data_IF_068108217441
#
_entry.id   IF_068108217441
#
_cell.length_a   1.000
_cell.length_b   1.000
_cell.length_c   1.000
_cell.angle_alpha   90.00
_cell.angle_beta   90.00
_cell.angle_gamma   90.00
#
_symmetry.space_group_name_H-M   'P 1'
#
loop_
_entity.id
_entity.type
_entity.pdbx_description
1 polymer ?
#
# COMPACT_ATOMS: atom_id res chain seq x y z
N UNK A 1 -11.12 -8.43 -36.18
CA UNK A 1 -11.18 -7.02 -35.41
C UNK A 1 -9.51 -6.63 -34.97
N UNK A 2 -8.82 -5.72 -35.32
CA UNK A 2 -7.47 -5.78 -34.55
C UNK A 2 -8.02 -5.50 -33.10
N UNK A 3 -7.31 -6.02 -32.14
CA UNK A 3 -7.36 -5.19 -30.80
C UNK A 3 -6.94 -3.70 -30.76
N UNK A 4 -7.54 -3.01 -29.96
CA UNK A 4 -7.75 -1.89 -29.50
C UNK A 4 -6.67 -1.94 -28.46
N UNK A 5 -5.57 -0.86 -28.88
CA UNK A 5 -4.40 -0.94 -28.04
C UNK A 5 -4.95 -0.45 -27.12
N UNK A 6 -4.12 -0.66 -25.58
CA UNK A 6 -4.91 0.29 -24.31
C UNK A 6 -4.88 1.61 -24.41
N UNK A 7 -4.22 2.59 -25.09
CA UNK A 7 -3.75 3.72 -25.29
C UNK A 7 -5.03 4.29 -26.32
N UNK A 8 -5.60 3.73 -27.06
CA UNK A 8 -6.61 3.83 -27.90
C UNK A 8 -8.04 4.10 -27.04
N UNK A 9 -7.86 2.76 -26.18
CA UNK A 9 -9.20 2.58 -25.54
C UNK A 9 -9.53 3.43 -24.40
N UNK A 10 -8.42 4.23 -23.80
CA UNK A 10 -8.02 5.01 -22.67
C UNK A 10 -8.23 6.49 -23.67
N UNK A 11 -8.54 7.04 -25.05
CA UNK A 11 -8.30 8.11 -25.97
C UNK A 11 -10.04 8.43 -25.97
N UNK A 12 -10.65 7.22 -26.38
CA UNK A 12 -11.71 6.52 -26.39
C UNK A 12 -12.86 7.17 -25.16
N UNK A 13 -12.25 6.69 -24.08
CA UNK A 13 -13.07 6.75 -22.66
C UNK A 13 -12.94 8.40 -22.53
N UNK A 14 -11.77 9.33 -22.43
CA UNK A 14 -11.51 10.54 -22.63
C UNK A 14 -12.34 11.69 -23.51
N UNK A 15 -12.46 10.79 -24.86
CA UNK A 15 -13.18 11.45 -25.57
C UNK A 15 -14.80 11.24 -25.19
N UNK A 16 -15.41 10.16 -24.88
CA UNK A 16 -16.94 9.61 -24.59
C UNK A 16 -17.22 10.14 -23.11
N UNK A 17 -16.26 10.75 -22.34
CA UNK A 17 -16.81 11.49 -21.12
C UNK A 17 -16.24 13.16 -21.05
N UNK A 18 -15.65 13.42 -22.17
CA UNK A 18 -15.48 14.84 -21.77
C UNK A 18 -14.03 14.83 -20.82
N UNK A 19 -13.41 13.91 -20.67
CA UNK A 19 -12.24 14.35 -20.08
C UNK A 19 -11.20 14.67 -20.67
N UNK A 20 -10.23 15.50 -20.57
CA UNK A 20 -8.93 15.99 -21.36
C UNK A 20 -7.95 14.84 -20.84
N UNK A 21 -7.44 14.71 -21.97
CA UNK A 21 -6.58 13.63 -22.18
C UNK A 21 -5.52 13.94 -21.47
N UNK A 22 -4.92 13.68 -20.74
CA UNK A 22 -3.59 13.41 -19.28
C UNK A 22 -2.49 12.87 -20.46
N UNK A 23 -1.56 13.77 -21.26
CA UNK A 23 -0.64 13.28 -21.72
C UNK A 23 0.93 12.62 -21.14
N UNK A 24 0.48 12.88 -19.75
CA UNK A 24 1.78 11.71 -19.03
C UNK A 24 0.87 9.71 -18.78
N UNK A 25 -0.36 9.91 -18.97
CA UNK A 25 -0.50 8.59 -18.99
C UNK A 25 -0.82 8.22 -20.18
N UNK A 26 -0.95 8.79 -21.56
CA UNK A 26 -1.06 8.44 -22.59
C UNK A 26 0.15 8.00 -23.39
N UNK A 27 1.29 8.72 -22.43
CA UNK A 27 2.85 8.01 -23.29
C UNK A 27 3.09 6.75 -22.33
N UNK A 28 2.69 6.69 -21.05
CA UNK A 28 2.83 6.02 -20.40
C UNK A 28 2.40 4.68 -20.88
N UNK A 29 0.98 4.46 -21.24
CA UNK A 29 0.64 3.68 -21.72
C UNK A 29 0.64 3.21 -22.98
N UNK A 30 1.46 4.02 -23.80
CA UNK A 30 2.31 3.83 -25.38
C UNK A 30 3.11 3.06 -25.36
N UNK A 31 4.08 3.11 -24.12
CA UNK A 31 5.25 2.74 -23.74
C UNK A 31 4.91 0.70 -22.96
N UNK A 32 3.97 0.53 -22.88
CA UNK A 32 3.35 -0.30 -22.51
C UNK A 32 3.94 -1.77 -23.50
N UNK A 33 5.04 -2.34 -23.45
CA UNK A 33 5.29 -3.61 -23.94
C UNK A 33 4.41 -4.47 -23.72
N UNK A 34 3.70 -5.74 -24.15
CA UNK A 34 3.10 -7.05 -24.00
C UNK A 34 3.72 -7.59 -22.86
N UNK A 35 5.07 -7.33 -22.20
CA UNK A 35 6.26 -7.94 -21.40
C UNK A 35 5.94 -6.88 -19.76
N UNK A 36 5.62 -5.39 -19.83
CA UNK A 36 5.91 -5.55 -18.95
C UNK A 36 4.39 -4.58 -18.38
N UNK A 37 3.90 -5.80 -16.76
CA UNK A 37 2.97 -5.70 -16.55
C UNK A 37 2.46 -4.71 -15.40
N UNK A 38 3.47 -3.31 -14.70
CA UNK A 38 3.29 -2.62 -14.26
C UNK A 38 3.97 -1.09 -15.23
N UNK A 39 2.55 -0.42 -14.77
CA UNK A 39 1.39 0.98 -15.42
C UNK A 39 2.34 2.03 -14.09
N UNK A 40 3.10 2.55 -14.41
CA UNK A 40 3.66 3.39 -13.23
C UNK A 40 3.53 5.43 -14.05
N UNK A 41 2.59 5.54 -13.05
CA UNK A 41 2.12 6.93 -13.42
C UNK A 41 2.21 7.29 -11.97
N UNK A 42 3.36 7.56 -11.24
CA UNK A 42 3.78 8.71 -9.62
C UNK A 42 3.92 9.88 -10.59
N UNK A 43 2.93 10.90 -9.89
CA UNK A 43 3.47 12.32 -9.72
C UNK A 43 4.23 13.45 -9.79
N UNK A 44 5.24 12.05 -8.95
CA UNK A 44 6.96 12.78 -9.13
C UNK A 44 7.66 12.21 -9.68
N UNK A 45 7.26 11.97 -11.09
CA UNK A 45 8.22 11.67 -12.10
C UNK A 45 8.78 12.94 -12.74
N UNK A 46 9.87 12.97 -12.97
CA UNK A 46 10.80 13.76 -13.72
C UNK A 46 10.73 13.57 -14.78
N UNK A 47 10.27 12.69 -15.80
CA UNK A 47 10.03 12.39 -17.39
C UNK A 47 9.15 13.21 -18.31
N UNK A 48 8.79 14.22 -17.78
CA UNK A 48 7.38 14.98 -18.44
C UNK A 48 6.56 16.17 -17.77
N UNK A 49 6.45 17.21 -17.96
CA UNK A 49 6.09 17.89 -17.20
C UNK A 49 4.89 17.55 -16.02
N UNK A 50 5.14 18.13 -14.90
CA UNK A 50 4.29 17.06 -13.73
C UNK A 50 2.45 17.31 -13.70
N UNK A 51 2.15 16.52 -14.00
CA UNK A 51 0.44 16.79 -13.85
C UNK A 51 -0.04 15.81 -13.28
N UNK A 52 -0.52 16.20 -12.15
CA UNK A 52 -0.91 15.19 -10.82
C UNK A 52 -2.02 14.62 -11.43
N UNK A 53 -2.25 13.21 -11.52
CA UNK A 53 -3.95 13.00 -11.82
C UNK A 53 -5.03 13.54 -10.98
N UNK A 54 -5.55 13.43 -11.17
CA UNK A 54 -7.21 13.61 -10.91
C UNK A 54 -7.93 12.56 -10.72
N UNK A 55 -9.16 13.02 -10.30
CA UNK A 55 -10.11 11.85 -10.14
C UNK A 55 -10.78 11.36 -11.21
N UNK A 56 -10.74 12.48 -12.27
CA UNK A 56 -11.18 12.06 -13.50
C UNK A 56 -10.07 11.63 -14.38
N UNK A 57 -9.22 11.75 -14.11
CA UNK A 57 -8.06 11.27 -14.71
C UNK A 57 -8.13 9.08 -14.42
N UNK A 58 -7.94 9.01 -13.07
CA UNK A 58 -8.32 8.08 -12.51
C UNK A 58 -9.53 6.99 -13.23
N UNK A 59 -10.86 8.07 -12.99
CA UNK A 59 -12.12 7.57 -13.93
C UNK A 59 -11.61 7.24 -15.48
N UNK A 60 -11.51 7.58 -16.02
CA UNK A 60 -11.01 7.32 -17.59
C UNK A 60 -10.13 6.24 -17.57
N UNK A 61 -8.74 6.20 -16.57
CA UNK A 61 -7.75 4.83 -16.82
C UNK A 61 -8.35 3.68 -16.08
N UNK A 62 -9.55 3.47 -15.18
CA UNK A 62 -10.67 2.47 -14.28
C UNK A 62 -11.04 1.73 -15.65
N UNK A 63 -11.75 2.76 -16.31
CA UNK A 63 -12.38 2.19 -17.47
C UNK A 63 -12.01 1.44 -18.71
N UNK A 64 -10.54 2.06 -18.79
CA UNK A 64 -9.47 1.57 -20.05
C UNK A 64 -9.04 0.15 -19.30
N UNK A 65 -8.96 0.48 -18.13
CA UNK A 65 -7.95 -0.91 -17.50
C UNK A 65 -8.85 -2.33 -17.05
N UNK A 66 -10.16 -2.16 -17.20
CA UNK A 66 -11.09 -3.33 -16.69
C UNK A 66 -11.31 -4.33 -17.71
N UNK A 67 -11.48 -3.96 -18.90
CA UNK A 67 -10.77 -5.07 -20.10
C UNK A 67 -9.30 -5.46 -19.64
N UNK A 68 -8.24 -4.73 -19.53
CA UNK A 68 -6.90 -5.10 -19.18
C UNK A 68 -6.64 -6.37 -18.94
N UNK A 69 -5.85 -7.30 -19.21
CA UNK A 69 -5.15 -8.20 -19.10
C UNK A 69 -3.56 -8.48 -18.72
N UNK A 70 -3.23 -7.59 -18.84
CA UNK A 70 -1.44 -7.29 -19.49
C UNK A 70 -0.81 -6.42 -17.64
N UNK A 71 -1.80 -5.07 -17.80
CA UNK A 71 -1.00 -4.52 -16.06
C UNK A 71 -1.64 -5.16 -15.09
N UNK A 72 -1.16 -5.79 -14.15
CA UNK A 72 -0.92 -6.66 -12.76
C UNK A 72 -0.81 -5.53 -11.97
N UNK A 73 0.08 -4.61 -12.17
CA UNK A 73 0.79 -3.62 -10.61
C UNK A 73 -0.05 -2.19 -11.86
N UNK A 74 -0.29 -1.57 -10.92
CA UNK A 74 -0.26 0.27 -10.97
C UNK A 74 0.15 0.88 -10.04
N UNK A 75 0.80 1.91 -10.19
CA UNK A 75 1.47 2.89 -9.65
C UNK A 75 0.99 4.60 -9.43
N UNK A 76 0.00 4.43 -9.06
CA UNK A 76 -0.49 6.10 -8.76
C UNK A 76 -0.09 6.98 -7.79
N UNK A 77 1.32 6.80 -7.37
CA UNK A 77 1.47 7.53 -6.00
C UNK A 77 1.89 9.11 -6.45
N UNK A 78 1.99 9.48 -5.29
CA UNK A 78 2.32 11.64 -5.50
C UNK A 78 1.25 12.14 -6.36
N UNK A 79 0.05 11.72 -6.32
CA UNK A 79 -0.82 12.32 -7.36
C UNK A 79 -2.08 13.49 -6.34
N UNK A 80 -3.13 13.77 -6.78
CA UNK A 80 -4.40 14.12 -6.43
C UNK A 80 -5.42 13.04 -6.07
N UNK A 81 -5.49 11.98 -6.23
CA UNK A 81 -6.63 11.16 -5.77
C UNK A 81 -6.64 11.14 -4.83
N UNK A 82 -8.31 11.58 -4.97
CA UNK A 82 -9.43 11.69 -3.54
C UNK A 82 -10.36 10.35 -3.38
N UNK A 83 -11.36 10.68 -2.76
CA UNK A 83 -12.40 9.84 -1.98
C UNK A 83 -12.89 9.00 -3.52
N UNK A 84 -13.39 10.25 -4.75
CA UNK A 84 -13.80 9.72 -6.20
C UNK A 84 -12.68 8.65 -6.66
N UNK A 85 -11.52 9.25 -6.89
CA UNK A 85 -10.74 8.29 -7.54
C UNK A 85 -10.79 7.22 -6.97
N UNK A 86 -10.40 6.65 -5.85
CA UNK A 86 -10.56 5.61 -4.83
C UNK A 86 -11.85 4.62 -5.44
N UNK A 87 -13.31 5.51 -5.11
CA UNK A 87 -14.25 5.02 -5.68
C UNK A 87 -14.26 4.46 -6.93
N UNK A 88 -13.47 5.20 -8.25
CA UNK A 88 -13.29 4.46 -9.84
C UNK A 88 -12.26 3.24 -9.94
N UNK A 89 -11.10 3.49 -8.65
CA UNK A 89 -10.07 2.49 -8.47
C UNK A 89 -10.68 0.79 -8.37
N UNK A 90 -11.60 1.26 -6.78
CA UNK A 90 -12.83 0.40 -6.43
C UNK A 90 -13.48 -0.54 -7.57
N UNK A 91 -14.06 0.19 -8.35
CA UNK A 91 -15.07 -0.23 -9.55
C UNK A 91 -14.33 -1.02 -10.68
N UNK A 92 -12.61 -0.61 -10.48
CA UNK A 92 -11.51 -1.45 -11.32
C UNK A 92 -11.31 -2.66 -10.79
N UNK A 93 -11.48 -2.90 -9.49
CA UNK A 93 -11.29 -4.20 -8.61
C UNK A 93 -12.47 -5.15 -8.90
N UNK A 94 -13.42 -4.34 -9.38
CA UNK A 94 -14.86 -5.09 -9.18
C UNK A 94 -14.85 -6.29 -10.19
N UNK A 95 -14.33 -7.74 -9.78
CA UNK A 95 -15.18 -8.64 -10.48
C UNK A 95 -16.64 -8.85 -10.56
N UNK A 96 -17.36 -9.56 -12.05
CA UNK A 96 -18.49 -9.73 -12.24
C UNK A 96 -18.67 -10.82 -11.41
N UNK A 97 -19.93 -10.41 -10.19
CA UNK A 97 -20.34 -11.50 -9.45
C UNK A 97 -21.36 -11.90 -9.91
N UNK A 98 -20.56 -13.58 -9.52
CA UNK A 98 -21.62 -14.87 -9.51
C UNK A 98 -22.90 -14.70 -8.84
N UNK A 99 -23.95 -14.48 -9.18
CA UNK A 99 -25.32 -14.66 -8.58
C UNK A 99 -26.43 -14.64 -9.92
N UNK A 100 -26.20 -13.88 -11.27
CA UNK A 100 -27.05 -13.75 -12.31
C UNK A 100 -26.36 -14.11 -13.68
N UNK A 101 -27.49 -14.91 -13.80
CA UNK A 101 -27.50 -16.43 -15.17
C UNK A 101 -27.32 -15.89 -16.59
N UNK A 102 -26.87 -14.82 -16.68
CA UNK A 102 -26.37 -13.99 -17.92
C UNK A 102 -25.30 -13.03 -18.01
N UNK A 103 -24.01 -13.76 -18.11
CA UNK A 103 -22.77 -13.28 -18.30
C UNK A 103 -21.85 -13.69 -19.31
N UNK A 104 -21.45 -12.67 -19.92
CA UNK A 104 -20.48 -12.68 -21.08
C UNK A 104 -19.14 -13.32 -20.23
N UNK A 105 -18.44 -14.04 -20.56
CA UNK A 105 -17.50 -14.46 -20.17
C UNK A 105 -16.15 -13.62 -20.19
N UNK A 106 -15.45 -12.82 -19.07
CA UNK A 106 -14.51 -11.82 -19.57
C UNK A 106 -14.20 -10.80 -19.46
N UNK A 107 -14.80 -10.12 -18.55
CA UNK A 107 -14.60 -8.37 -18.23
C UNK A 107 -13.84 -8.48 -16.60
N UNK A 108 -12.85 -9.52 -16.12
CA UNK A 108 -12.41 -9.37 -15.10
C UNK A 108 -10.79 -8.23 -14.76
N UNK A 109 -10.54 -7.44 -14.25
CA UNK A 109 -8.98 -6.73 -14.40
C UNK A 109 -8.22 -7.79 -13.62
N UNK A 110 -6.84 -7.60 -14.13
CA UNK A 110 -5.44 -8.62 -13.74
C UNK A 110 -4.87 -7.80 -12.42
N UNK A 111 -5.24 -6.83 -12.04
CA UNK A 111 -4.92 -5.71 -11.00
C UNK A 111 -4.39 -6.81 -9.60
N UNK A 112 -2.62 -6.70 -9.18
CA UNK A 112 -2.60 -7.69 -8.08
C UNK A 112 -1.70 -6.68 -7.10
N UNK A 113 -1.59 -5.42 -7.52
CA UNK A 113 -0.34 -4.15 -7.02
C UNK A 113 -1.46 -3.09 -7.13
N UNK A 114 -1.69 -2.34 -6.09
CA UNK A 114 -1.65 -0.54 -6.37
C UNK A 114 -1.17 -0.44 -5.28
N UNK A 115 -0.52 1.23 -5.57
CA UNK A 115 0.23 2.16 -4.85
C UNK A 115 -0.72 3.04 -4.96
N UNK A 116 -1.28 4.03 -4.02
CA UNK A 116 -1.77 5.50 -3.95
C UNK A 116 -0.68 5.89 -2.74
N UNK A 117 0.58 5.98 -2.41
CA UNK A 117 0.95 6.48 -1.47
C UNK A 117 0.69 8.57 -1.79
N UNK A 118 1.02 8.88 -1.36
CA UNK A 118 0.80 10.40 -1.20
C UNK A 118 -0.37 11.07 -2.28
N UNK A 119 -1.25 10.42 -1.63
CA UNK A 119 -2.60 11.02 -2.30
C UNK A 119 -3.84 11.87 -1.38
N UNK A 120 -4.85 12.27 -1.38
CA UNK A 120 -5.81 12.42 -0.66
C UNK A 120 -6.99 11.63 -0.58
N UNK A 121 -6.91 10.70 -0.30
CA UNK A 121 -8.26 9.51 0.32
C UNK A 121 -8.22 10.12 1.78
N UNK A 122 -9.66 9.99 1.73
CA UNK A 122 -9.59 9.82 2.93
C UNK A 122 -10.76 8.25 3.67
N UNK A 123 -11.56 8.92 5.07
CA UNK A 123 -12.50 7.56 4.77
C UNK A 123 -13.09 6.81 4.19
N UNK A 124 -13.48 7.58 3.54
CA UNK A 124 -14.95 7.16 2.45
C UNK A 124 -14.04 6.69 1.27
N UNK A 125 -13.03 6.75 0.75
CA UNK A 125 -11.96 6.38 -0.29
C UNK A 125 -11.45 4.92 0.23
N UNK A 126 -11.19 4.88 1.47
CA UNK A 126 -10.62 3.77 2.03
C UNK A 126 -11.46 2.37 2.43
N UNK A 127 -12.99 3.36 2.84
CA UNK A 127 -14.29 2.45 2.66
C UNK A 127 -14.72 1.75 1.64
N UNK A 128 -14.11 2.91 0.27
CA UNK A 128 -14.89 1.89 -1.04
C UNK A 128 -13.94 1.27 -1.58
N UNK A 129 -12.93 1.30 -1.23
CA UNK A 129 -11.67 0.22 -1.63
C UNK A 129 -11.54 -1.07 -0.45
N UNK A 130 -12.09 -0.95 0.85
CA UNK A 130 -11.87 -2.07 1.45
C UNK A 130 -13.33 -2.92 1.11
N UNK A 131 -14.77 -2.46 0.60
CA UNK A 131 -15.62 -3.05 -0.14
C UNK A 131 -15.45 -3.77 -1.07
N UNK A 132 -14.35 -3.54 -2.03
CA UNK A 132 -14.10 -4.28 -2.79
C UNK A 132 -12.79 -4.95 -2.66
N UNK A 133 -12.30 -4.41 -1.84
CA UNK A 133 -10.59 -5.69 -1.67
C UNK A 133 -11.45 -7.27 -0.94
N UNK A 134 -12.84 -6.44 -0.70
CA UNK A 134 -13.15 -8.06 0.20
C UNK A 134 -13.67 -8.84 -0.85
N UNK A 135 -14.19 -8.86 -1.77
CA UNK A 135 -15.05 -9.43 -2.94
C UNK A 135 -13.78 -10.16 -4.02
N UNK A 136 -12.57 -9.72 -4.33
CA UNK A 136 -11.71 -10.28 -4.74
C UNK A 136 -10.99 -11.48 -4.31
N UNK A 137 -10.75 -11.82 -2.94
CA UNK A 137 -10.59 -12.85 -1.91
C UNK A 137 -10.81 -14.61 -2.91
N UNK A 138 -11.04 -14.53 -3.62
CA UNK A 138 -10.94 -16.37 -4.27
C UNK A 138 -10.06 -16.57 -5.29
N UNK A 139 -9.47 -15.02 -6.10
CA UNK A 139 -9.17 -15.22 -7.06
C UNK A 139 -7.11 -14.81 -7.37
N UNK A 140 -6.86 -14.40 -6.21
CA UNK A 140 -5.76 -14.32 -5.16
C UNK A 140 -5.66 -15.22 -4.88
N UNK A 141 -5.93 -15.76 -4.16
CA UNK A 141 -5.59 -17.26 -3.78
C UNK A 141 -5.27 -18.42 -4.95
N UNK A 142 -5.70 -18.15 -6.68
CA UNK A 142 -5.74 -19.15 -7.18
C UNK A 142 -4.21 -18.75 -7.89
N UNK A 143 -3.77 -17.70 -7.89
CA UNK A 143 -2.56 -17.42 -8.23
C UNK A 143 -1.29 -18.24 -7.26
N UNK A 144 -0.29 -19.29 -8.08
CA UNK A 144 0.42 -19.41 -7.53
C UNK A 144 1.50 -18.61 -7.28
N UNK A 145 1.14 -17.76 -6.02
CA UNK A 145 2.49 -16.58 -5.62
C UNK A 145 2.59 -15.04 -6.45
N UNK A 146 1.51 -14.26 -6.33
CA UNK A 146 1.52 -13.08 -5.57
C UNK A 146 0.98 -12.51 -4.62
N UNK A 147 2.05 -12.07 -3.88
CA UNK A 147 1.56 -10.92 -2.56
C UNK A 147 0.75 -10.01 -2.96
N UNK A 148 -0.50 -9.75 -2.88
CA UNK A 148 -1.43 -8.69 -3.00
C UNK A 148 -1.29 -8.09 -1.87
N UNK A 149 -0.62 -6.32 -2.30
CA UNK A 149 -0.47 -5.71 -1.51
C UNK A 149 -0.98 -4.34 -1.85
N UNK A 150 -1.46 -3.28 -0.53
CA UNK A 150 -2.12 -2.10 -1.21
C UNK A 150 -1.42 -0.90 0.00
N UNK A 151 -0.63 0.20 -0.76
CA UNK A 151 0.07 0.86 -0.19
C UNK A 151 -0.93 2.31 -0.10
N UNK A 152 -1.28 2.61 0.70
CA UNK A 152 -2.32 3.92 1.54
C UNK A 152 -1.37 4.83 2.12
N UNK A 153 -0.01 4.81 2.29
CA UNK A 153 0.87 5.31 3.32
C UNK A 153 0.90 7.32 2.61
N UNK A 154 1.09 7.96 3.45
CA UNK A 154 0.71 9.74 3.15
C UNK A 154 -0.35 10.05 2.48
N UNK A 155 -1.19 9.07 3.11
CA UNK A 155 -3.04 9.66 2.86
C UNK A 155 -3.80 10.25 3.96
N UNK A 156 -4.90 10.75 4.22
CA UNK A 156 -5.80 11.27 5.16
C UNK A 156 -7.08 10.40 5.71
N UNK A 157 -5.99 8.73 5.85
CA UNK A 157 -7.06 7.70 6.53
C UNK A 157 -7.21 8.46 7.81
N UNK A 158 -8.64 8.12 7.96
CA UNK A 158 -8.49 8.50 9.67
C UNK A 158 -9.05 7.13 10.51
N UNK A 159 -9.23 7.00 11.73
CA UNK A 159 -9.54 5.55 12.45
C UNK A 159 -11.18 5.24 12.23
N UNK A 160 -11.69 6.14 11.25
CA UNK A 160 -13.41 5.53 10.48
C UNK A 160 -12.89 5.05 9.50
N UNK A 161 -11.70 5.14 8.91
CA UNK A 161 -11.33 4.45 7.31
C UNK A 161 -10.65 3.39 7.79
N UNK A 162 -9.92 3.35 9.19
CA UNK A 162 -9.23 2.42 9.84
C UNK A 162 -10.26 0.92 9.96
N UNK A 163 -11.24 1.32 10.55
CA UNK A 163 -11.92 0.51 10.95
C UNK A 163 -13.14 -0.35 9.68
N UNK A 164 -12.97 0.72 8.41
CA UNK A 164 -13.74 -0.20 7.32
C UNK A 164 -13.33 -1.11 6.75
N UNK A 165 -11.23 -0.59 6.76
CA UNK A 165 -10.59 -1.64 6.32
C UNK A 165 -9.85 -3.16 6.73
N UNK A 166 -10.34 -2.46 8.58
CA UNK A 166 -10.10 -3.90 9.28
C UNK A 166 -11.30 -4.57 9.29
N UNK A 167 -12.64 -4.60 9.12
CA UNK A 167 -13.59 -5.04 8.89
C UNK A 167 -13.46 -5.97 7.60
N UNK A 168 -13.27 -5.70 6.70
CA UNK A 168 -12.69 -6.36 5.79
C UNK A 168 -11.67 -7.59 5.62
N UNK A 169 -10.26 -7.42 6.41
CA UNK A 169 -8.95 -7.83 6.84
C UNK A 169 -9.39 -8.98 7.95
N UNK A 170 -10.47 -8.66 8.43
CA UNK A 170 -11.12 -9.79 9.48
C UNK A 170 -11.60 -10.87 8.98
N UNK A 171 -12.10 -11.08 7.55
CA UNK A 171 -12.48 -12.02 7.15
C UNK A 171 -11.72 -12.95 6.04
N UNK A 172 -9.75 -13.08 6.36
CA UNK A 172 -9.06 -13.56 5.74
C UNK A 172 -9.19 -13.27 4.54
N UNK A 173 -8.72 -11.59 4.20
CA UNK A 173 -8.68 -11.27 2.79
C UNK A 173 -7.53 -11.92 1.88
N UNK A 174 -7.20 -12.05 1.07
CA UNK A 174 -6.18 -12.07 0.07
C UNK A 174 -4.94 -11.27 0.41
N UNK A 175 -5.22 -9.75 0.16
CA UNK A 175 -4.53 -8.69 1.40
C UNK A 175 -3.27 -9.66 2.11
N UNK A 176 -2.05 -9.72 2.04
CA UNK A 176 -0.67 -10.05 2.74
C UNK A 176 -0.14 -8.88 2.93
N UNK A 177 -0.51 -7.72 2.57
CA UNK A 177 0.94 -6.36 3.26
C UNK A 177 -0.35 -5.33 3.17
N UNK A 178 -0.58 -4.56 3.87
CA UNK A 178 -1.31 -3.11 4.09
C UNK A 178 -0.42 -2.17 4.66
N UNK A 179 -0.13 -1.17 3.68
CA UNK A 179 0.92 0.20 4.61
C UNK A 179 0.14 0.96 4.43
N UNK A 180 -0.15 1.79 6.06
CA UNK A 180 -1.47 2.59 6.55
C UNK A 180 -0.27 4.02 6.85
N UNK A 181 0.98 3.68 6.85
CA UNK A 181 2.31 4.51 7.35
C UNK A 181 1.48 6.14 7.06
N UNK A 182 2.09 7.44 8.03
CA UNK A 182 1.37 8.40 7.79
C UNK A 182 0.58 8.83 7.53
N UNK A 183 -0.78 8.66 8.54
CA UNK A 183 -1.99 8.50 8.16
C UNK A 183 -2.47 9.04 9.56
N UNK A 184 -3.78 9.18 9.99
CA UNK A 184 -4.25 9.62 11.30
C UNK A 184 -5.59 8.97 11.52
N UNK A 185 -4.50 7.33 12.08
CA UNK A 185 -4.89 6.28 12.53
C UNK A 185 -5.24 6.54 14.10
N UNK A 186 -4.48 7.08 14.78
CA UNK A 186 -4.90 7.18 16.16
C UNK A 186 -5.28 5.91 16.97
N UNK A 187 -5.21 5.95 18.30
CA UNK A 187 -5.31 4.84 18.90
C UNK A 187 -6.72 3.96 19.38
N UNK A 188 -8.35 4.39 18.39
CA UNK A 188 -9.07 4.06 17.81
C UNK A 188 -9.08 3.49 16.43
N UNK A 189 -8.33 3.52 15.96
CA UNK A 189 -8.03 2.82 14.38
C UNK A 189 -7.26 1.85 14.42
N UNK A 190 -6.14 1.55 15.35
CA UNK A 190 -4.88 0.89 16.08
C UNK A 190 -5.75 -0.37 16.69
N UNK A 191 -6.62 -0.08 17.62
CA UNK A 191 -7.61 -1.37 18.46
C UNK A 191 -8.61 -1.78 17.42
N UNK A 192 -8.80 -0.90 15.79
CA UNK A 192 -9.76 -1.61 15.04
C UNK A 192 -8.65 -2.75 13.96
N UNK A 193 -7.52 -1.91 13.89
CA UNK A 193 -6.65 -2.87 13.34
C UNK A 193 -5.51 -4.09 13.31
N UNK A 194 -6.12 -4.13 15.21
CA UNK A 194 -5.32 -5.01 16.25
C UNK A 194 -5.92 -6.79 15.74
N UNK A 195 -7.14 -6.92 15.31
CA UNK A 195 -7.86 -7.76 15.10
C UNK A 195 -7.44 -8.47 13.18
N UNK A 196 -6.58 -7.45 12.66
CA UNK A 196 -6.78 -7.87 11.39
C UNK A 196 -5.26 -8.19 11.00
N UNK A 197 -5.01 -8.95 10.03
CA UNK A 197 -3.70 -8.90 9.03
C UNK A 197 -2.67 -9.96 9.48
N UNK A 198 -2.06 -10.46 8.31
CA UNK A 198 -0.35 -11.23 8.52
C UNK A 198 0.88 -9.97 8.38
N UNK A 199 0.39 -8.69 7.77
CA UNK A 199 1.24 -8.05 7.78
C UNK A 199 1.06 -6.11 7.57
N UNK A 200 1.51 -5.71 8.73
CA UNK A 200 0.82 -4.03 9.01
C UNK A 200 2.02 -3.16 9.19
N UNK A 201 1.77 -2.08 8.11
CA UNK A 201 2.79 -0.61 8.31
C UNK A 201 1.58 0.84 8.84
N UNK A 202 1.81 1.03 10.38
CA UNK A 202 1.06 1.85 11.24
C UNK A 202 2.30 3.57 11.67
N UNK A 203 2.91 3.22 10.92
CA UNK A 203 4.04 3.82 11.28
C UNK A 203 3.68 5.76 11.11
N UNK A 204 4.14 6.73 12.13
CA UNK A 204 3.71 7.94 11.92
C UNK A 204 2.14 7.98 11.88
N UNK A 205 1.62 7.36 12.83
CA UNK A 205 0.26 7.78 12.94
C UNK A 205 -0.76 8.31 14.04
N UNK A 206 0.20 8.97 15.14
CA UNK A 206 -0.44 9.40 16.14
C UNK A 206 -0.70 8.57 17.10
N UNK A 207 -0.52 6.79 17.12
CA UNK A 207 -1.07 6.20 17.90
C UNK A 207 0.11 6.05 19.21
N UNK A 208 -0.70 6.60 20.48
CA UNK A 208 -0.23 5.78 21.61
C UNK A 208 -0.03 5.30 22.32
N UNK A 209 0.11 5.28 23.52
CA UNK A 209 0.22 4.10 24.37
C UNK A 209 -1.11 2.90 24.59
N UNK A 210 -2.41 3.72 24.42
CA UNK A 210 -3.53 2.66 24.70
C UNK A 210 -3.24 1.85 23.09
N UNK A 211 -3.17 2.79 21.92
CA UNK A 211 -3.48 1.73 20.44
C UNK A 211 -2.41 1.21 20.28
N UNK A 212 -0.92 1.16 20.36
CA UNK A 212 0.10 0.62 20.35
C UNK A 212 0.06 -1.52 21.43
N UNK A 213 -0.71 -0.71 22.56
CA UNK A 213 -0.82 -1.85 23.83
C UNK A 213 -1.64 -3.02 22.76
N UNK A 214 -2.94 -2.16 22.39
CA UNK A 214 -3.64 -3.06 21.44
C UNK A 214 -3.20 -3.49 20.20
N UNK A 215 -2.61 -3.32 19.52
CA UNK A 215 -1.44 -3.94 18.63
C UNK A 215 -0.86 -5.15 18.84
N UNK A 216 -0.53 -4.70 20.36
CA UNK A 216 0.91 -5.29 20.61
C UNK A 216 0.30 -6.47 21.43
N UNK A 217 -1.06 -6.83 21.90
CA UNK A 217 -1.97 -7.61 22.24
C UNK A 217 -2.44 -8.92 21.27
N UNK A 218 -3.28 -7.83 20.32
CA UNK A 218 -3.25 -8.82 18.80
C UNK A 218 -2.05 -9.55 18.59
N UNK A 219 -0.97 -8.88 18.11
CA UNK A 219 0.10 -10.19 18.14
C UNK A 219 -0.01 -11.34 18.92
N UNK A 220 0.25 -10.89 20.29
CA UNK A 220 -0.20 -12.34 21.51
C UNK A 220 -0.88 -13.09 21.23
N UNK A 221 -2.30 -12.84 20.38
CA UNK A 221 -3.51 -13.64 20.37
C UNK A 221 -3.65 -14.07 18.72
N UNK A 222 -2.97 -13.57 17.53
CA UNK A 222 -3.57 -13.61 16.19
C UNK A 222 -2.00 -14.43 15.36
N UNK A 223 -2.04 -15.50 15.25
CA UNK A 223 -0.44 -16.42 15.09
C UNK A 223 -0.57 -16.10 13.44
N UNK A 224 -1.48 -15.50 12.92
CA UNK A 224 -1.12 -14.73 11.22
C UNK A 224 -0.58 -13.62 10.78
N UNK A 225 -0.30 -12.60 12.32
CA UNK A 225 0.06 -11.42 12.07
C UNK A 225 1.37 -11.49 12.68
N UNK A 226 2.64 -11.62 11.86
CA UNK A 226 3.87 -11.83 11.60
C UNK A 226 4.83 -10.81 11.36
N UNK A 227 4.22 -9.65 10.97
CA UNK A 227 4.92 -8.70 10.89
C UNK A 227 4.25 -7.08 11.18
N UNK A 228 4.72 -6.24 11.94
CA UNK A 228 4.33 -4.95 12.38
C UNK A 228 5.15 -3.55 12.29
N UNK A 229 5.22 -2.91 11.98
CA UNK A 229 5.59 -1.85 11.70
C UNK A 229 5.42 -0.27 12.15
N UNK A 230 5.92 0.28 13.44
CA UNK A 230 4.93 1.36 14.16
C UNK A 230 5.61 2.16 14.43
N UNK A 231 7.28 2.73 13.86
CA UNK A 231 8.18 3.52 14.15
C UNK A 231 7.35 4.81 13.85
N UNK A 232 7.51 5.84 14.50
CA UNK A 232 7.31 7.72 14.84
C UNK A 232 5.73 7.83 14.85
N UNK A 233 5.50 6.30 16.00
CA UNK A 233 4.06 6.83 16.97
C UNK A 233 4.65 7.08 18.34
N UNK A 234 3.81 6.89 19.35
CA UNK A 234 4.15 7.64 20.73
C UNK A 234 4.34 6.61 22.01
N UNK A 235 5.05 5.68 21.50
CA UNK A 235 4.89 4.42 22.45
C UNK A 235 5.35 4.58 23.99
N UNK A 236 4.75 4.46 25.18
CA UNK A 236 5.30 4.73 26.90
C UNK A 236 5.47 3.74 27.59
N UNK A 237 5.73 2.39 26.86
CA UNK A 237 5.48 1.10 27.73
C UNK A 237 6.37 0.33 26.59
N UNK A 238 7.10 -1.10 27.49
CA UNK A 238 7.30 -2.21 27.04
C UNK A 238 6.55 -3.56 26.68
N UNK A 239 5.40 -3.04 26.23
CA UNK A 239 4.64 -4.21 25.26
C UNK A 239 5.53 -5.08 24.34
N UNK A 240 6.04 -3.98 23.18
CA UNK A 240 7.32 -4.70 22.39
C UNK A 240 8.33 -5.19 22.60
N UNK A 241 9.28 -4.49 23.52
CA UNK A 241 9.85 -5.45 24.19
C UNK A 241 9.75 -6.87 24.76
N UNK A 242 8.74 -7.62 25.26
CA UNK A 242 8.22 -8.67 25.42
C UNK A 242 8.10 -9.38 24.61
N UNK A 243 7.18 -8.56 22.98
CA UNK A 243 7.19 -9.28 21.83
C UNK A 243 7.97 -9.61 21.23
N UNK A 244 9.45 -8.56 21.30
CA UNK A 244 10.77 -8.95 20.45
C UNK A 244 11.51 -10.18 21.26
N UNK A 245 11.70 -10.21 22.74
CA UNK A 245 11.95 -10.48 24.00
C UNK A 245 11.56 -12.00 23.32
N UNK A 246 10.51 -12.21 23.10
CA UNK A 246 9.72 -14.18 23.19
C UNK A 246 10.17 -14.77 21.89
N UNK A 247 10.33 -13.86 20.56
CA UNK A 247 10.82 -14.36 19.57
C UNK A 247 9.25 -13.66 18.78
N UNK A 248 8.37 -13.78 19.49
CA UNK A 248 6.56 -13.46 18.43
C UNK A 248 6.94 -12.30 17.76
N UNK A 249 7.63 -11.41 18.21
CA UNK A 249 7.88 -10.29 16.40
C UNK A 249 9.56 -10.11 16.48
N UNK A 250 10.10 -11.18 15.38
CA UNK A 250 11.44 -10.88 14.96
C UNK A 250 12.10 -9.56 14.80
N UNK A 251 13.47 -9.10 15.20
CA UNK A 251 13.83 -8.03 15.14
C UNK A 251 13.99 -7.93 13.37
N UNK A 252 13.51 -8.84 12.11
CA UNK A 252 13.58 -8.87 11.37
C UNK A 252 11.82 -8.08 10.45
N UNK A 253 10.92 -8.55 11.46
CA UNK A 253 9.67 -8.16 11.04
C UNK A 253 9.17 -6.89 11.65
N UNK A 254 10.06 -6.08 12.43
CA UNK A 254 9.79 -4.88 12.78
C UNK A 254 10.44 -3.66 12.50
N UNK A 255 10.15 -2.01 12.44
CA UNK A 255 11.37 -1.26 12.49
C UNK A 255 11.40 -0.75 14.14
N UNK A 256 11.47 -1.48 14.78
CA UNK A 256 11.78 -0.91 16.34
C UNK A 256 11.86 -2.15 17.24
N UNK A 257 13.27 -1.07 17.80
CA UNK A 257 14.33 -2.28 18.70
C UNK A 257 14.30 -1.97 19.96
N UNK A 258 13.94 -2.50 21.44
CA UNK A 258 13.53 -1.85 22.78
C UNK A 258 15.48 -1.85 23.32
N UNK A 259 15.62 -0.76 24.04
CA UNK A 259 16.67 -0.41 24.34
C UNK A 259 16.05 0.36 25.62
N UNK A 260 17.27 -0.14 27.24
CA UNK A 260 17.08 0.63 28.27
C UNK A 260 17.94 1.81 28.55
N UNK A 261 17.35 2.79 29.17
CA UNK A 261 18.27 4.02 29.53
C UNK A 261 17.89 4.25 30.98
N UNK A 262 18.40 4.49 32.23
CA UNK A 262 17.81 4.91 33.19
C UNK A 262 17.29 3.50 33.72
N UNK A 263 17.28 2.57 33.98
CA UNK A 263 16.39 1.30 33.79
C UNK A 263 14.86 1.55 33.48
N UNK A 264 14.57 3.05 32.17
CA UNK A 264 13.02 2.68 31.56
C UNK A 264 13.20 2.14 29.92
N UNK A 265 12.44 1.16 29.53
CA UNK A 265 12.75 1.02 28.44
C UNK A 265 12.07 2.08 27.39
N UNK A 266 12.76 2.24 26.31
CA UNK A 266 12.39 3.45 24.92
C UNK A 266 12.35 1.85 23.41
N UNK A 267 11.86 2.64 22.89
CA UNK A 267 12.42 1.90 21.68
C UNK A 267 12.70 2.97 20.36
N UNK A 268 13.68 2.57 19.63
CA UNK A 268 14.46 3.53 18.94
C UNK A 268 14.00 2.42 17.17
N UNK A 269 14.77 3.25 16.52
CA UNK A 269 14.29 2.84 14.65
C UNK A 269 15.44 1.99 14.39
N UNK A 270 14.99 0.48 13.95
CA UNK A 270 15.52 -0.38 13.13
C UNK A 270 15.80 -0.07 11.80
N UNK A 271 16.24 -0.70 11.23
CA UNK A 271 16.63 -0.20 9.83
C UNK A 271 16.28 -1.19 8.82
N UNK A 272 15.07 -1.73 9.32
CA UNK A 272 14.13 -2.78 8.56
C UNK A 272 12.64 -1.98 8.32
N UNK A 273 12.62 -1.39 6.81
CA UNK A 273 11.19 -0.58 6.47
C UNK A 273 10.90 -1.66 5.50
N UNK A 274 9.57 -1.84 5.94
CA UNK A 274 8.54 -2.33 5.12
C UNK A 274 9.07 -2.27 2.99
N UNK A 275 8.86 -0.79 3.47
CA UNK A 275 9.14 -0.34 2.13
C UNK A 275 10.27 -0.86 1.38
N UNK A 276 11.37 -1.73 1.63
CA UNK A 276 12.10 -2.23 0.83
C UNK A 276 11.86 -3.25 0.40
N UNK A 277 10.71 -4.72 0.43
CA UNK A 277 9.94 -5.22 0.38
C UNK A 277 8.62 -4.76 -1.39
N UNK A 278 7.91 -3.63 -0.89
CA UNK A 278 7.30 -3.73 -1.68
C UNK A 278 7.45 -3.29 -2.77
N UNK A 279 8.48 -2.87 -3.30
CA UNK A 279 9.52 -2.26 -4.46
C UNK A 279 10.11 -3.64 -5.08
N UNK A 280 10.26 -4.76 -4.49
CA UNK A 280 10.64 -5.77 -4.60
C UNK A 280 9.97 -6.93 -6.17
N UNK A 281 9.16 -6.46 -6.31
CA UNK A 281 8.21 -6.84 -7.16
C UNK A 281 8.59 -6.58 -8.83
N UNK A 282 9.36 -5.92 -8.68
CA UNK A 282 10.36 -5.84 -10.10
C UNK A 282 11.35 -6.68 -9.92
N UNK A 283 11.12 -7.94 -10.80
CA UNK A 283 12.49 -9.42 -10.85
C UNK A 283 13.28 -8.88 -11.29
N UNK A 284 14.50 -8.33 -10.68
CA UNK A 284 15.78 -7.35 -10.97
C UNK A 284 16.74 -7.49 -9.48
N UNK A 285 16.97 -8.87 -9.03
CA UNK A 285 17.52 -8.80 -8.14
C UNK A 285 19.03 -8.42 -8.58
N UNK A 286 19.54 -7.17 -8.09
CA UNK A 286 21.10 -6.60 -7.73
C UNK A 286 20.90 -6.48 -6.20
N UNK A 287 21.71 -6.81 -5.71
CA UNK A 287 22.11 -6.75 -4.56
C UNK A 287 23.46 -5.73 -4.04
N UNK A 288 22.91 -4.49 -3.67
CA UNK A 288 23.25 -3.72 -3.28
C UNK A 288 23.76 -3.79 -2.04
N UNK A 289 24.36 -4.08 -1.56
CA UNK A 289 25.51 -4.41 -0.24
C UNK A 289 26.23 -2.77 -0.13
N UNK A 290 25.49 -1.68 0.56
CA UNK A 290 26.20 -0.63 0.75
C UNK A 290 26.52 -0.79 2.17
N UNK A 291 27.90 -1.38 1.65
CA UNK A 291 28.73 -1.43 3.08
C UNK A 291 29.25 0.10 4.12
N UNK A 292 29.21 -0.19 5.21
CA UNK A 292 29.35 0.84 6.23
C UNK A 292 30.36 1.15 5.98
N UNK A 293 30.10 2.37 5.49
CA UNK A 293 31.33 3.54 6.01
C UNK A 293 31.31 4.45 6.85
N UNK A 294 32.11 3.48 8.10
CA UNK A 294 31.97 4.26 9.25
C UNK A 294 33.16 5.68 9.22
N UNK A 295 32.53 6.64 9.12
CA UNK A 295 33.23 8.11 9.54
C UNK A 295 33.60 7.93 10.70
N UNK A 296 34.70 7.75 11.77
CA UNK A 296 35.03 7.80 13.03
C UNK A 296 35.14 9.30 12.57
N UNK A 297 35.18 9.59 14.28
CA UNK A 297 35.40 11.27 14.38
C UNK A 297 36.67 11.53 14.15
N UNK A 298 37.16 13.02 13.88
CA UNK A 298 38.25 13.27 12.88
C UNK A 298 39.25 13.55 14.20
N UNK A 299 40.86 12.80 13.67
CA UNK A 299 41.54 12.94 14.47
C UNK A 299 42.12 14.33 14.89
N UNK A 300 42.26 15.02 16.17
CA UNK A 300 42.53 16.13 16.25
C UNK A 300 44.46 16.23 15.92
N UNK A 301 44.99 16.66 15.17
CA UNK A 301 45.91 16.77 14.78
C UNK A 301 46.72 18.21 15.78
N UNK A 302 47.85 18.33 16.64
CA UNK A 302 48.16 19.74 17.53
C UNK A 302 48.82 20.39 16.90
N UNK A 303 48.42 21.98 16.68
CA UNK A 303 49.01 23.28 16.55
C UNK A 303 50.16 23.19 16.80
N UNK A 304 51.59 23.46 16.26
CA UNK A 304 52.62 24.36 16.46
C UNK A 304 53.46 24.42 15.23
#
# INVERSE_FOLDING_TARGET
MADQTISESYKDVCGKHGIRINLFVLENLQKMSTTSPCLKLAGNSKQGGCHKLCDDDVFALSKCLHSNRTVTALDLSYNNVGDRGAGHLADLLEVGNQEEVSYEPGLDSALLYLDLTFNNIGAKGAELLSIRLKVCQKRWSRILNPTSSCDLCSNRVSHDGALYLASVLKEKTAIEILNLSINCIEDIGAGYLSDAMSRLSVCTNNIRTQGLCSLAQALKNNPTLTHLYIWGNHPKEPAFRELISSGRLPPQNTDVESYEQDGHVFLAEAFHGLRKSLYQADGNVTDATVGSASDGPPEDQPQR
#
